data_IF_538388288789
#
_entry.id   IF_538388288789
#
_cell.length_a   1.000
_cell.length_b   1.000
_cell.length_c   1.000
_cell.angle_alpha   90.00
_cell.angle_beta   90.00
_cell.angle_gamma   90.00
#
_symmetry.space_group_name_H-M   'P 1'
#
loop_
_entity.id
_entity.type
_entity.pdbx_description
1 polymer ?
#
# COMPACT_ATOMS: atom_id res chain seq x y z
N UNK A 1 16.58 20.74 67.88
CA UNK A 1 16.84 21.08 69.35
C UNK A 1 16.18 22.28 69.79
N UNK A 2 15.61 22.47 70.90
CA UNK A 2 15.30 21.41 71.86
C UNK A 2 13.69 21.96 72.74
N UNK A 3 13.39 20.77 73.55
CA UNK A 3 12.37 21.31 74.62
C UNK A 3 11.56 22.70 75.00
N UNK A 4 9.98 22.09 74.93
CA UNK A 4 9.42 22.73 75.76
C UNK A 4 9.58 24.08 76.69
N UNK A 5 7.94 24.60 76.92
CA UNK A 5 7.05 24.04 78.29
C UNK A 5 6.08 25.34 78.30
N UNK A 6 5.00 24.63 79.19
CA UNK A 6 3.57 24.95 80.15
C UNK A 6 2.42 25.50 79.33
N UNK A 7 1.67 25.52 80.13
CA UNK A 7 0.16 25.71 80.12
C UNK A 7 -0.43 27.21 81.14
N UNK A 8 -1.43 27.36 81.39
CA UNK A 8 -2.79 26.68 81.78
C UNK A 8 -4.33 27.35 81.34
N UNK A 9 -5.31 26.81 81.75
CA UNK A 9 -6.83 26.81 82.05
C UNK A 9 -7.58 27.46 80.87
N UNK A 10 -8.83 27.33 80.62
CA UNK A 10 -9.72 26.70 81.55
C UNK A 10 -11.23 26.30 80.67
N UNK A 11 -12.40 25.52 81.20
CA UNK A 11 -12.61 24.78 82.24
C UNK A 11 -13.82 23.63 82.30
N UNK A 12 -13.81 22.37 83.01
CA UNK A 12 -15.09 21.86 83.58
C UNK A 12 -16.09 22.89 83.04
N UNK A 13 -16.87 21.37 83.09
CA UNK A 13 -17.73 20.46 83.36
C UNK A 13 -18.71 19.05 83.04
N UNK A 14 -18.21 17.76 83.18
CA UNK A 14 -19.78 17.31 83.67
C UNK A 14 -21.06 17.27 83.16
N UNK A 15 -22.01 15.82 83.16
CA UNK A 15 -21.54 14.54 83.77
C UNK A 15 -22.22 13.62 82.98
N UNK A 16 -21.86 12.20 82.57
CA UNK A 16 -22.20 10.97 82.29
C UNK A 16 -23.03 10.11 82.93
N UNK A 17 -23.92 9.15 81.77
CA UNK A 17 -24.10 7.77 82.66
C UNK A 17 -24.75 7.36 84.05
N UNK A 18 -25.03 5.96 84.11
CA UNK A 18 -25.38 5.11 83.15
C UNK A 18 -26.44 3.79 82.99
N UNK A 19 -25.74 2.59 82.16
CA UNK A 19 -26.05 1.53 82.12
C UNK A 19 -27.84 0.91 81.93
N UNK A 20 -27.91 -0.43 81.18
CA UNK A 20 -27.53 -1.93 81.50
C UNK A 20 -27.68 -2.69 80.67
N UNK A 21 -26.81 -3.71 80.42
CA UNK A 21 -26.89 -4.27 79.52
C UNK A 21 -27.73 -6.00 79.93
N UNK A 22 -28.32 -7.00 78.70
CA UNK A 22 -28.08 -8.14 78.61
C UNK A 22 -28.13 -9.16 77.27
N UNK A 23 -27.58 -9.65 77.15
CA UNK A 23 -27.80 -10.61 76.19
C UNK A 23 -27.36 -10.76 74.28
N UNK A 24 -27.47 -11.96 73.64
CA UNK A 24 -27.39 -12.73 73.80
C UNK A 24 -26.20 -13.27 72.48
N UNK A 25 -25.16 -14.70 73.00
CA UNK A 25 -24.51 -15.71 72.27
C UNK A 25 -24.26 -15.47 70.12
N UNK A 26 -23.49 -15.62 70.10
CA UNK A 26 -22.44 -15.65 69.05
C UNK A 26 -22.72 -16.43 67.28
N UNK A 27 -22.60 -16.18 66.51
CA UNK A 27 -22.43 -17.32 65.68
C UNK A 27 -23.63 -18.13 64.59
N UNK A 28 -23.20 -17.73 62.86
CA UNK A 28 -24.06 -18.81 62.11
C UNK A 28 -24.42 -17.93 60.89
N UNK A 29 -23.71 -18.32 59.67
CA UNK A 29 -24.13 -18.27 58.72
C UNK A 29 -25.65 -19.19 57.97
N UNK A 30 -26.53 -18.28 57.41
CA UNK A 30 -26.60 -18.64 55.88
C UNK A 30 -27.08 -17.42 55.13
N UNK A 31 -27.27 -17.58 53.55
CA UNK A 31 -26.92 -16.77 52.55
C UNK A 31 -28.74 -16.79 51.71
N UNK A 32 -30.01 -15.56 51.71
CA UNK A 32 -30.10 -15.76 50.20
C UNK A 32 -30.43 -14.75 49.46
N UNK A 33 -30.44 -14.02 48.30
CA UNK A 33 -31.50 -13.48 47.42
C UNK A 33 -31.03 -11.94 48.21
N UNK A 34 -30.46 -10.95 47.44
CA UNK A 34 -31.18 -9.57 46.33
C UNK A 34 -29.70 -9.47 45.53
N UNK A 35 -29.65 -10.17 44.14
CA UNK A 35 -28.27 -9.28 43.73
C UNK A 35 -29.41 -9.33 42.68
N UNK A 36 -29.34 -8.14 41.74
CA UNK A 36 -29.55 -7.70 39.86
C UNK A 36 -30.45 -6.26 39.61
N UNK A 37 -29.77 -5.04 39.91
CA UNK A 37 -30.05 -4.21 38.79
C UNK A 37 -28.83 -3.09 38.63
N UNK A 38 -27.85 -3.57 38.16
CA UNK A 38 -26.64 -2.63 37.88
C UNK A 38 -26.25 -3.46 36.60
N UNK A 39 -26.43 -2.79 35.23
CA UNK A 39 -26.43 -3.11 33.84
C UNK A 39 -26.74 -2.08 33.42
N UNK A 40 -25.40 -1.83 32.13
CA UNK A 40 -25.59 -1.13 30.87
C UNK A 40 -26.02 0.27 30.92
N UNK A 41 -24.53 1.37 30.87
CA UNK A 41 -24.54 2.27 30.43
C UNK A 41 -23.01 2.49 30.05
N UNK A 42 -22.53 1.08 29.52
CA UNK A 42 -21.11 0.51 29.21
C UNK A 42 -21.03 1.33 27.76
N UNK A 43 -19.98 2.31 27.59
CA UNK A 43 -20.16 2.88 26.42
C UNK A 43 -19.78 2.10 25.12
N UNK A 44 -20.56 2.08 24.21
CA UNK A 44 -21.19 1.14 22.67
C UNK A 44 -20.01 2.14 21.82
N UNK A 45 -18.75 2.66 22.14
CA UNK A 45 -17.73 3.73 21.21
C UNK A 45 -16.94 2.58 20.67
N UNK A 46 -16.99 1.45 20.26
CA UNK A 46 -16.00 0.67 19.92
C UNK A 46 -16.39 -0.66 18.87
N UNK A 47 -17.58 -0.03 17.55
CA UNK A 47 -17.64 -0.78 16.68
C UNK A 47 -18.07 -0.24 15.18
N UNK A 48 -17.63 0.63 14.71
CA UNK A 48 -17.35 1.18 13.27
C UNK A 48 -15.99 2.06 12.94
N UNK A 49 -14.53 1.75 13.70
CA UNK A 49 -13.52 1.82 12.94
C UNK A 49 -13.84 0.82 11.71
N UNK A 50 -13.70 1.27 10.33
CA UNK A 50 -13.63 0.73 9.38
C UNK A 50 -12.34 -0.26 9.17
N UNK A 51 -12.41 -1.28 9.02
CA UNK A 51 -11.40 -2.14 8.93
C UNK A 51 -10.27 -2.21 7.57
N UNK A 52 -9.40 -1.77 7.60
CA UNK A 52 -8.26 -0.93 6.91
C UNK A 52 -7.85 -2.72 6.10
N UNK A 53 -8.04 -2.37 4.93
CA UNK A 53 -7.76 -3.24 3.54
C UNK A 53 -6.59 -3.54 3.86
N UNK A 54 -6.24 -4.75 4.32
CA UNK A 54 -4.75 -5.59 4.36
C UNK A 54 -3.83 -6.45 2.76
N UNK A 55 -3.21 -5.61 2.79
CA UNK A 55 -2.07 -5.20 1.30
C UNK A 55 -1.03 -5.77 1.64
N UNK A 56 -0.67 -6.64 0.28
CA UNK A 56 0.74 -7.17 -0.18
C UNK A 56 0.91 -6.04 -1.59
N UNK A 57 1.76 -5.05 -1.80
CA UNK A 57 2.31 -4.95 -2.91
C UNK A 57 3.30 -5.00 -3.47
N UNK A 58 3.18 -5.47 -4.58
CA UNK A 58 4.29 -6.38 -5.57
C UNK A 58 4.89 -5.26 -6.40
N UNK A 59 6.07 -4.97 -6.98
CA UNK A 59 5.81 -3.40 -7.73
C UNK A 59 7.38 -3.43 -8.48
N UNK A 60 7.55 -3.42 -9.61
CA UNK A 60 8.65 -3.32 -10.30
C UNK A 60 9.59 -1.97 -10.57
N UNK A 61 9.14 -1.21 -9.31
CA UNK A 61 9.92 0.38 -9.26
C UNK A 61 11.63 0.49 -9.24
N UNK A 62 11.77 1.27 -10.55
CA UNK A 62 12.82 1.00 -10.78
C UNK A 62 13.32 1.22 -12.35
N UNK A 63 11.81 0.26 -13.02
CA UNK A 63 11.75 0.67 -14.39
C UNK A 63 10.91 1.40 -14.75
N UNK A 64 9.78 2.38 -14.53
CA UNK A 64 9.14 3.11 -14.74
C UNK A 64 8.98 3.92 -13.79
N UNK A 65 8.83 4.92 -13.41
CA UNK A 65 8.62 6.43 -12.24
C UNK A 65 7.04 5.96 -11.55
N UNK A 66 6.22 5.35 -12.37
CA UNK A 66 4.50 5.80 -12.07
C UNK A 66 4.45 4.44 -10.68
N UNK A 67 5.46 3.23 -10.44
CA UNK A 67 5.23 2.52 -8.91
C UNK A 67 5.62 3.60 -7.62
N UNK A 68 6.62 4.40 -8.19
CA UNK A 68 7.18 5.39 -6.82
C UNK A 68 5.62 6.30 -6.44
N UNK A 69 4.71 6.85 -7.47
CA UNK A 69 3.32 7.36 -7.53
C UNK A 69 2.85 6.71 -6.96
N UNK A 70 2.76 5.21 -6.83
CA UNK A 70 1.53 4.71 -6.52
C UNK A 70 1.98 3.98 -5.44
N UNK A 71 3.23 3.79 -4.74
CA UNK A 71 3.70 3.13 -3.11
C UNK A 71 3.45 4.91 -2.54
N UNK A 72 3.45 5.92 -3.00
CA UNK A 72 3.32 7.18 -2.15
C UNK A 72 2.04 7.34 -1.84
N UNK A 73 1.07 6.93 -3.16
CA UNK A 73 -0.76 7.19 -3.06
C UNK A 73 -1.01 5.95 -2.18
N UNK A 74 -0.55 4.84 -2.22
CA UNK A 74 -0.97 4.14 -1.49
C UNK A 74 -0.29 3.86 0.80
N UNK A 75 0.80 4.57 0.73
CA UNK A 75 1.08 5.15 1.89
C UNK A 75 0.47 6.04 2.58
N UNK A 76 -0.02 7.30 1.59
CA UNK A 76 -1.56 8.00 1.90
C UNK A 76 -2.61 7.60 1.92
N UNK A 77 -2.99 6.29 1.48
CA UNK A 77 -4.67 6.24 1.77
C UNK A 77 -4.71 5.17 3.20
N UNK A 78 -5.18 5.96 4.43
CA UNK A 78 -5.31 5.25 5.13
C UNK A 78 -6.51 4.28 5.50
N UNK A 79 -7.07 4.06 4.12
CA UNK A 79 -7.71 2.61 3.98
C UNK A 79 -7.19 1.53 4.25
N UNK A 80 -5.70 1.51 3.99
CA UNK A 80 -4.68 0.69 3.81
C UNK A 80 -4.20 -0.08 5.12
N UNK A 81 -3.81 -1.29 5.45
CA UNK A 81 -3.02 -1.68 6.55
C UNK A 81 -2.12 -2.76 5.23
N UNK A 82 -0.67 -1.80 5.22
CA UNK A 82 0.21 -2.83 4.34
C UNK A 82 0.91 -3.30 5.13
N UNK A 83 0.89 -4.63 4.60
CA UNK A 83 2.06 -6.01 5.22
C UNK A 83 2.83 -6.30 4.66
N UNK A 84 3.55 -6.12 3.56
CA UNK A 84 4.50 -6.68 3.02
C UNK A 84 4.63 -4.94 1.57
N UNK A 85 5.43 -5.20 1.34
CA UNK A 85 6.10 -4.49 -0.59
C UNK A 85 7.10 -5.20 -0.99
N UNK A 86 6.94 -5.97 -1.94
CA UNK A 86 7.78 -7.33 -2.66
C UNK A 86 8.38 -6.21 -3.96
N UNK A 87 9.32 -6.44 -4.70
CA UNK A 87 10.23 -6.06 -5.70
C UNK A 87 10.34 -6.75 -6.69
N UNK A 88 9.85 -6.79 -8.10
CA UNK A 88 9.70 -7.65 -9.17
C UNK A 88 11.22 -7.13 -10.02
N UNK A 89 11.17 -8.61 -10.81
CA UNK A 89 12.14 -8.14 -12.31
C UNK A 89 13.32 -7.24 -12.05
N UNK A 90 13.88 -7.85 -12.97
CA UNK A 90 15.36 -6.92 -13.05
C UNK A 90 16.10 -7.16 -11.85
N UNK A 91 17.26 -5.99 -11.48
CA UNK A 91 17.82 -5.76 -9.95
C UNK A 91 17.29 -5.68 -8.75
N UNK A 92 16.26 -6.95 -8.79
CA UNK A 92 15.11 -6.82 -7.37
C UNK A 92 15.61 -6.28 -6.22
N UNK A 93 17.18 -6.56 -5.70
CA UNK A 93 17.67 -5.88 -4.35
C UNK A 93 18.28 -4.76 -4.78
N UNK A 94 18.22 -3.91 -5.35
CA UNK A 94 18.64 -2.97 -6.27
C UNK A 94 17.54 -1.77 -5.69
N UNK A 95 16.12 -2.54 -6.78
CA UNK A 95 14.95 -1.98 -6.54
C UNK A 95 14.44 -2.02 -4.91
N UNK A 96 14.47 -2.86 -3.85
CA UNK A 96 14.39 -2.90 -2.89
C UNK A 96 15.11 -1.56 -2.09
N UNK A 97 15.81 -1.04 -2.30
CA UNK A 97 16.80 0.26 -1.77
C UNK A 97 15.51 1.71 -1.95
N UNK A 98 15.14 1.12 -3.27
CA UNK A 98 13.93 2.73 -3.80
C UNK A 98 12.69 2.16 -2.67
N UNK A 99 12.24 1.14 -1.92
CA UNK A 99 11.19 1.18 -1.17
C UNK A 99 11.79 1.65 -0.03
N UNK A 100 12.88 0.89 0.36
CA UNK A 100 12.85 1.24 1.82
C UNK A 100 13.52 2.18 2.29
N UNK A 101 14.14 3.18 1.28
CA UNK A 101 13.93 4.87 1.26
C UNK A 101 13.11 5.22 1.84
N UNK A 102 11.80 5.11 0.63
CA UNK A 102 10.56 5.66 0.30
C UNK A 102 9.69 5.30 1.87
N UNK A 103 9.41 4.01 2.14
CA UNK A 103 9.61 3.49 3.37
C UNK A 103 9.47 4.20 4.44
N UNK A 104 11.47 4.63 4.61
CA UNK A 104 12.18 5.45 6.23
C UNK A 104 11.69 6.62 6.44
N UNK A 105 11.43 7.48 4.46
CA UNK A 105 10.86 8.71 4.52
C UNK A 105 9.42 8.73 4.77
N UNK A 106 8.69 7.99 4.87
CA UNK A 106 7.36 7.82 5.28
C UNK A 106 7.11 7.57 6.92
N UNK A 107 8.04 7.22 7.09
CA UNK A 107 7.94 7.16 8.87
C UNK A 107 7.45 5.68 9.13
N UNK A 108 7.41 4.93 8.09
CA UNK A 108 6.88 3.41 7.79
C UNK A 108 7.34 2.12 8.06
N UNK A 109 8.57 2.69 8.75
CA UNK A 109 9.59 1.00 8.90
C UNK A 109 9.02 -0.28 9.40
N UNK A 110 7.89 0.19 10.27
CA UNK A 110 6.89 -1.14 10.34
C UNK A 110 6.74 -1.93 9.26
N UNK A 111 6.70 -1.54 7.85
CA UNK A 111 6.40 -2.23 6.39
C UNK A 111 7.62 -3.17 6.49
N UNK A 112 7.40 -4.09 6.46
CA UNK A 112 8.76 -5.64 6.16
C UNK A 112 8.75 -5.19 4.47
N UNK A 113 10.26 -5.41 3.59
CA UNK A 113 10.63 -5.16 2.46
C UNK A 113 10.83 -6.85 1.54
N UNK A 114 9.74 -7.13 0.90
CA UNK A 114 10.85 -8.79 0.24
C UNK A 114 11.33 -8.34 -0.93
N UNK A 115 12.68 -9.01 -0.96
CA UNK A 115 13.33 -9.00 -2.20
C UNK A 115 12.88 -10.09 -3.16
N UNK A 116 12.28 -9.58 -4.59
CA UNK A 116 11.66 -11.06 -5.32
C UNK A 116 12.61 -11.42 -6.31
N UNK A 117 11.85 -12.03 -7.29
CA UNK A 117 12.98 -12.63 -7.86
C UNK A 117 13.74 -11.78 -8.90
N UNK A 118 15.03 -12.11 -8.79
CA UNK A 118 16.21 -11.46 -9.14
C UNK A 118 16.88 -12.10 -10.91
N UNK A 119 16.45 -11.50 -12.14
CA UNK A 119 16.65 -11.88 -13.15
C UNK A 119 17.77 -11.36 -13.94
N UNK A 120 18.11 -10.35 -13.35
CA UNK A 120 19.63 -9.99 -13.77
C UNK A 120 20.13 -8.96 -12.92
N UNK A 121 21.75 -8.97 -13.07
CA UNK A 121 22.19 -7.53 -12.23
C UNK A 121 22.31 -6.67 -13.09
N UNK A 122 21.99 -5.24 -12.69
CA UNK A 122 21.60 -4.02 -13.36
C UNK A 122 21.25 -3.01 -13.02
N UNK A 123 21.68 -1.69 -13.01
CA UNK A 123 21.43 -0.20 -12.93
C UNK A 123 20.10 -0.39 -13.27
N UNK A 124 18.81 -0.03 -12.36
CA UNK A 124 17.54 0.57 -12.47
C UNK A 124 18.09 2.34 -12.85
N UNK A 125 16.75 2.89 -13.54
CA UNK A 125 16.68 4.31 -13.90
C UNK A 125 16.35 5.40 -12.56
N UNK A 126 16.14 5.00 -11.74
CA UNK A 126 16.23 5.29 -10.19
C UNK A 126 17.75 5.09 -9.34
N UNK A 127 18.62 4.57 -9.33
CA UNK A 127 19.95 4.32 -9.54
C UNK A 127 20.84 5.66 -8.47
N UNK A 128 20.75 6.76 -9.14
CA UNK A 128 21.43 7.78 -8.69
C UNK A 128 20.97 8.48 -7.58
N UNK A 129 19.35 8.31 -7.25
CA UNK A 129 18.51 8.64 -5.66
C UNK A 129 18.95 7.88 -4.82
N UNK A 130 19.60 6.39 -5.06
CA UNK A 130 19.80 5.17 -3.68
C UNK A 130 20.87 5.13 -3.89
N UNK A 131 22.02 5.36 -4.63
CA UNK A 131 23.62 5.42 -4.73
C UNK A 131 24.17 4.90 -3.22
N UNK A 132 23.72 6.03 -2.43
CA UNK A 132 24.44 5.97 -1.11
C UNK A 132 23.38 5.31 -0.33
N UNK A 133 22.37 5.09 -0.35
CA UNK A 133 21.43 4.08 0.46
C UNK A 133 21.84 2.64 0.26
N UNK A 134 22.11 2.25 1.87
CA UNK A 134 22.47 0.69 2.17
C UNK A 134 21.31 -0.08 2.81
N UNK A 135 20.61 -0.76 1.70
CA UNK A 135 19.51 -2.36 1.96
C UNK A 135 19.50 -2.55 3.63
N UNK A 136 20.86 -2.93 4.01
CA UNK A 136 21.59 -3.09 5.02
C UNK A 136 21.11 -2.10 6.91
N UNK A 137 21.17 -0.67 6.19
CA UNK A 137 20.83 0.37 6.82
C UNK A 137 18.93 0.10 7.56
N UNK A 138 18.09 -0.15 6.53
CA UNK A 138 16.67 0.09 6.63
C UNK A 138 16.31 -0.35 8.21
N UNK A 139 15.68 -0.39 9.08
CA UNK A 139 15.28 -0.47 10.51
C UNK A 139 14.35 -1.17 10.51
N UNK A 140 13.59 -1.29 9.17
CA UNK A 140 12.47 -2.71 9.63
C UNK A 140 12.97 -4.15 8.33
N UNK A 141 12.12 -5.03 8.52
CA UNK A 141 12.53 -6.72 8.20
C UNK A 141 12.62 -6.41 6.72
N UNK A 142 14.11 -6.99 6.33
CA UNK A 142 14.37 -7.19 4.58
C UNK A 142 14.24 -8.75 4.96
N UNK A 143 13.48 -9.19 3.95
CA UNK A 143 13.26 -10.87 3.37
C UNK A 143 13.73 -11.34 2.32
N UNK A 144 14.85 -12.32 2.34
CA UNK A 144 15.69 -12.49 1.16
C UNK A 144 15.15 -13.47 -0.10
N UNK A 145 13.83 -14.12 0.32
CA UNK A 145 12.68 -14.38 -0.43
C UNK A 145 11.66 -13.75 -0.08
N UNK A 146 11.64 -13.23 -1.12
CA UNK A 146 10.43 -11.96 -1.56
C UNK A 146 9.11 -13.15 -1.42
N UNK A 147 9.27 -14.08 -2.31
CA UNK A 147 8.22 -15.25 -2.81
C UNK A 147 7.40 -16.04 -1.33
N UNK A 148 8.38 -16.58 -0.81
CA UNK A 148 8.02 -16.93 0.46
C UNK A 148 7.96 -15.90 1.32
N UNK A 149 7.87 -14.62 1.51
CA UNK A 149 7.30 -13.77 2.18
C UNK A 149 5.71 -13.29 1.99
N UNK A 150 5.60 -13.43 0.29
CA UNK A 150 4.50 -13.43 -0.07
C UNK A 150 3.72 -14.49 0.69
N UNK A 151 3.99 -15.72 0.28
CA UNK A 151 2.70 -16.76 0.83
C UNK A 151 2.80 -16.88 2.27
N UNK A 152 3.50 -16.56 3.29
CA UNK A 152 3.58 -16.51 4.45
C UNK A 152 2.91 -15.15 5.38
N UNK A 153 2.67 -14.08 4.44
CA UNK A 153 2.13 -12.97 4.98
C UNK A 153 0.35 -13.67 4.59
N UNK A 154 -0.16 -14.29 3.17
CA UNK A 154 -1.16 -14.80 3.20
C UNK A 154 -1.81 -15.49 3.93
N UNK A 155 -0.72 -16.86 4.45
CA UNK A 155 -1.22 -17.88 5.05
C UNK A 155 -1.44 -17.60 6.57
N UNK A 156 -0.61 -17.03 6.73
CA UNK A 156 -0.38 -16.49 8.09
C UNK A 156 -1.82 -15.25 9.12
N UNK A 157 -2.09 -14.94 7.64
CA UNK A 157 -3.31 -14.02 8.01
C UNK A 157 -4.65 -14.40 8.67
N UNK A 158 -5.76 -13.66 9.10
CA UNK A 158 -6.75 -14.57 9.95
C UNK A 158 -7.64 -13.75 8.94
N UNK A 159 -7.33 -12.94 7.78
CA UNK A 159 -8.59 -12.23 6.96
C UNK A 159 -7.94 -12.56 5.43
N UNK A 160 -8.99 -12.29 4.39
CA UNK A 160 -8.49 -12.19 2.79
C UNK A 160 -7.68 -11.24 2.87
N UNK A 161 -6.34 -11.21 2.02
CA UNK A 161 -5.23 -10.43 1.95
C UNK A 161 -5.47 -9.98 0.74
N UNK A 162 -5.28 -8.53 -0.04
CA UNK A 162 -5.32 -7.58 -0.99
C UNK A 162 -4.06 -7.72 -1.52
N UNK A 163 -3.73 -8.96 -2.73
CA UNK A 163 -2.65 -8.59 -3.60
C UNK A 163 -2.59 -7.78 -4.11
N UNK A 164 -1.68 -6.56 -4.45
CA UNK A 164 -1.78 -5.96 -5.54
C UNK A 164 -0.46 -5.94 -6.29
N UNK A 165 -0.21 -6.03 -7.43
CA UNK A 165 0.85 -6.76 -8.36
C UNK A 165 0.31 -5.24 -9.49
N UNK A 166 1.49 -4.34 -9.91
CA UNK A 166 1.49 -3.37 -10.76
C UNK A 166 2.90 -3.51 -11.74
N UNK A 167 3.71 -4.92 -11.53
CA UNK A 167 4.40 -4.85 -12.47
C UNK A 167 4.68 -6.36 -12.85
N UNK A 168 5.69 -6.98 -13.51
CA UNK A 168 5.90 -8.29 -14.45
C UNK A 168 5.13 -9.20 -13.32
N UNK A 169 4.77 -10.57 -13.30
CA UNK A 169 4.42 -11.50 -11.98
C UNK A 169 5.23 -12.81 -11.97
N UNK A 170 6.52 -13.13 -11.67
CA UNK A 170 7.36 -13.86 -12.11
C UNK A 170 7.19 -14.24 -10.05
N UNK A 171 7.03 -12.58 -9.34
CA UNK A 171 6.79 -13.26 -7.74
C UNK A 171 5.71 -14.30 -7.60
N UNK A 172 4.48 -13.70 -8.28
CA UNK A 172 3.24 -14.15 -7.90
C UNK A 172 2.69 -15.52 -8.42
N UNK A 173 3.62 -15.43 -9.69
CA UNK A 173 3.56 -16.99 -10.41
C UNK A 173 4.35 -18.02 -9.94
N UNK A 174 5.28 -17.46 -9.19
CA UNK A 174 6.32 -18.67 -8.11
C UNK A 174 5.40 -19.05 -7.09
N UNK A 175 4.76 -17.93 -6.20
CA UNK A 175 3.95 -17.69 -5.05
C UNK A 175 2.67 -19.28 -5.21
N UNK A 176 2.37 -18.97 -6.20
CA UNK A 176 1.09 -19.65 -6.75
C UNK A 176 2.00 -21.27 -6.87
N UNK A 177 2.98 -21.53 -7.20
CA UNK A 177 3.28 -22.61 -7.87
C UNK A 177 3.35 -23.37 -6.50
N UNK A 178 4.47 -22.76 -5.32
CA UNK A 178 4.91 -23.20 -4.16
C UNK A 178 4.01 -23.01 -3.31
N UNK A 179 2.50 -22.22 -3.30
CA UNK A 179 1.72 -22.58 -1.87
C UNK A 179 -0.01 -22.15 -3.07
N UNK A 180 -0.13 -23.22 -3.75
CA UNK A 180 -1.65 -22.74 -4.37
C UNK A 180 -2.68 -22.52 -3.72
N UNK A 181 -2.51 -22.69 -1.91
CA UNK A 181 -4.05 -22.34 -1.30
C UNK A 181 -3.95 -20.68 -0.94
N UNK A 182 -2.84 -19.80 -1.74
CA UNK A 182 -2.94 -18.33 -1.37
C UNK A 182 -4.40 -17.70 -1.82
N UNK A 183 -4.28 -18.43 -3.20
CA UNK A 183 -5.70 -18.31 -4.43
C UNK A 183 -6.81 -18.02 -3.08
N UNK A 184 -7.03 -19.30 -2.36
CA UNK A 184 -8.47 -19.41 -1.31
C UNK A 184 -8.31 -18.19 -0.18
N UNK A 185 -7.31 -17.47 -0.07
CA UNK A 185 -6.88 -16.34 0.99
C UNK A 185 -6.31 -15.50 0.76
N UNK A 186 -6.73 -14.65 -0.85
CA UNK A 186 -6.55 -13.62 -1.28
C UNK A 186 -6.93 -13.20 -2.62
N UNK A 187 -7.28 -12.14 -2.72
CA UNK A 187 -7.74 -11.42 -4.13
C UNK A 187 -6.73 -10.37 -4.75
N UNK A 188 -6.65 -10.45 -6.05
CA UNK A 188 -5.50 -10.13 -7.02
C UNK A 188 -6.27 -8.94 -7.27
N UNK A 189 -5.48 -7.79 -7.44
CA UNK A 189 -5.69 -6.35 -8.27
C UNK A 189 -4.28 -6.38 -8.81
N UNK A 190 -4.78 -6.02 -9.93
CA UNK A 190 -3.25 -5.22 -11.01
C UNK A 190 -3.22 -4.51 -12.03
N UNK A 191 -2.22 -3.89 -12.31
CA UNK A 191 -2.10 -2.97 -13.56
C UNK A 191 -1.41 -3.86 -14.49
N UNK A 192 -2.37 -4.55 -15.58
CA UNK A 192 -2.48 -6.05 -16.04
C UNK A 192 -3.54 -6.04 -18.23
N UNK A 193 -2.81 -5.49 -18.82
CA UNK A 193 -3.48 -5.96 -20.33
C UNK A 193 -4.09 -4.63 -21.05
N UNK A 194 -4.11 -5.06 -22.29
CA UNK A 194 -4.79 -4.04 -23.29
C UNK A 194 -6.35 -4.61 -23.67
N UNK A 195 -7.21 -4.76 -23.22
CA UNK A 195 -8.59 -5.05 -23.59
C UNK A 195 -9.13 -4.25 -25.24
N UNK A 196 -9.50 -2.99 -24.91
CA UNK A 196 -9.92 -2.33 -26.39
C UNK A 196 -9.41 -0.88 -26.84
N UNK A 197 -8.48 -0.50 -25.54
CA UNK A 197 -6.99 0.54 -26.14
C UNK A 197 -6.11 -0.34 -25.45
N UNK A 198 -4.94 0.51 -26.44
CA UNK A 198 -3.43 0.96 -26.52
C UNK A 198 -2.99 1.69 -25.65
N UNK A 199 -1.50 1.63 -25.57
CA UNK A 199 -1.41 3.54 -25.07
C UNK A 199 -1.23 4.27 -25.66
N UNK A 200 -1.75 5.41 -24.55
CA UNK A 200 -2.06 6.74 -24.64
C UNK A 200 -3.86 6.88 -25.16
N UNK A 201 -4.28 5.59 -24.94
CA UNK A 201 -5.55 5.88 -25.49
C UNK A 201 -5.85 5.09 -27.09
N UNK A 202 -4.62 4.84 -27.43
CA UNK A 202 -4.51 4.40 -28.98
C UNK A 202 -5.95 3.33 -29.25
N UNK A 203 -6.14 3.11 -30.46
CA UNK A 203 -7.98 2.55 -30.63
C UNK A 203 -7.29 1.28 -30.90
N UNK A 204 -5.79 0.61 -31.13
CA UNK A 204 -5.41 -0.81 -31.49
C UNK A 204 -4.10 -1.42 -30.06
N UNK A 205 -5.10 -2.34 -29.53
CA UNK A 205 -4.89 -3.12 -28.12
C UNK A 205 -3.28 -3.69 -28.62
N UNK A 206 -2.78 -3.44 -27.38
CA UNK A 206 -1.06 -3.25 -27.65
C UNK A 206 -0.75 -5.33 -26.90
N UNK A 207 0.33 -5.37 -26.91
CA UNK A 207 0.82 -6.54 -26.23
C UNK A 207 1.56 -5.40 -24.97
N UNK A 208 0.65 -5.23 -23.77
CA UNK A 208 0.97 -4.58 -22.67
C UNK A 208 2.37 -5.47 -21.87
N UNK A 209 2.96 -4.07 -21.40
CA UNK A 209 4.31 -4.78 -20.96
C UNK A 209 4.37 -5.88 -20.01
N UNK A 210 3.79 -5.77 -18.94
CA UNK A 210 3.80 -6.25 -17.37
C UNK A 210 2.95 -7.80 -17.99
N UNK A 211 2.61 -7.95 -18.83
CA UNK A 211 1.53 -9.28 -19.42
C UNK A 211 2.71 -9.56 -20.32
N UNK A 212 3.19 -9.20 -21.37
CA UNK A 212 4.38 -9.45 -22.17
C UNK A 212 5.56 -10.26 -22.18
N UNK A 213 6.05 -9.53 -20.58
CA UNK A 213 7.58 -9.72 -19.93
C UNK A 213 7.19 -11.30 -19.66
N UNK A 214 6.24 -11.33 -18.81
CA UNK A 214 5.77 -12.80 -17.89
C UNK A 214 3.98 -13.41 -18.60
N UNK A 215 4.08 -14.13 -19.79
CA UNK A 215 2.73 -13.75 -19.85
C UNK A 215 2.52 -15.63 -19.41
N UNK A 216 3.28 -16.37 -19.30
CA UNK A 216 2.95 -17.76 -18.76
C UNK A 216 2.40 -17.53 -17.06
N UNK A 217 3.43 -16.31 -16.74
CA UNK A 217 2.91 -16.05 -15.03
C UNK A 217 1.14 -15.32 -15.05
N UNK A 218 1.20 -14.63 -15.75
CA UNK A 218 -0.12 -14.03 -16.07
C UNK A 218 -1.17 -14.98 -16.35
N UNK A 219 -0.64 -15.89 -17.35
CA UNK A 219 -1.76 -17.43 -17.51
C UNK A 219 -2.16 -17.39 -16.29
N UNK A 220 -1.35 -18.34 -15.44
CA UNK A 220 -1.80 -18.98 -13.78
C UNK A 220 -2.08 -17.84 -13.01
N UNK A 221 -1.67 -16.59 -13.07
CA UNK A 221 -2.43 -15.69 -12.14
C UNK A 221 -4.00 -15.74 -12.11
N UNK A 222 -4.36 -15.48 -13.95
CA UNK A 222 -5.71 -15.26 -14.12
C UNK A 222 -6.58 -15.95 -14.53
N UNK A 223 -5.90 -17.46 -13.98
CA UNK A 223 -6.56 -19.23 -14.43
C UNK A 223 -6.61 -19.30 -13.12
N UNK A 224 -5.72 -18.73 -11.35
CA UNK A 224 -6.11 -19.34 -10.21
C UNK A 224 -7.21 -19.18 -9.32
N UNK A 225 -7.88 -19.94 -8.88
CA UNK A 225 -8.97 -19.71 -8.22
C UNK A 225 -9.23 -18.32 -7.14
N UNK A 226 -8.95 -17.45 -7.25
CA UNK A 226 -9.37 -16.23 -6.70
C UNK A 226 -9.46 -14.89 -7.38
N UNK A 227 -10.57 -13.93 -6.97
CA UNK A 227 -10.98 -12.92 -7.53
C UNK A 227 -9.90 -12.27 -8.01
N UNK A 228 -9.94 -11.81 -9.40
CA UNK A 228 -9.00 -10.69 -10.17
C UNK A 228 -9.50 -9.71 -10.65
N UNK A 229 -8.93 -8.80 -10.19
CA UNK A 229 -9.43 -7.14 -10.98
C UNK A 229 -8.21 -6.84 -11.67
N UNK A 230 -8.33 -6.37 -12.54
CA UNK A 230 -7.48 -5.33 -13.38
C UNK A 230 -7.74 -4.14 -14.03
N UNK A 231 -6.89 -3.50 -14.09
CA UNK A 231 -6.32 -2.12 -15.01
C UNK A 231 -6.30 -2.33 -16.16
N UNK A 232 -6.62 -2.49 -17.08
CA UNK A 232 -5.66 -2.52 -18.55
C UNK A 232 -5.61 -1.02 -18.90
N UNK A 233 -4.96 -1.23 -20.63
CA UNK A 233 -4.47 0.39 -20.69
C UNK A 233 -5.93 1.08 -21.40
N UNK A 234 -6.67 0.17 -21.24
CA UNK A 234 -8.43 1.09 -21.06
C UNK A 234 -8.39 2.11 -20.10
N UNK A 235 -7.97 1.88 -19.11
CA UNK A 235 -8.14 3.09 -17.73
C UNK A 235 -6.80 3.33 -17.04
N UNK A 236 -5.65 2.78 -17.08
CA UNK A 236 -4.70 2.95 -17.15
C UNK A 236 -3.70 4.03 -18.01
N UNK A 237 -3.73 3.41 -19.03
CA UNK A 237 -3.06 3.94 -20.28
C UNK A 237 -3.30 5.34 -20.85
N UNK A 238 -3.91 6.58 -19.70
CA UNK A 238 -4.51 7.60 -20.24
C UNK A 238 -4.49 8.51 -18.75
N UNK A 239 -3.84 8.04 -17.78
CA UNK A 239 -3.84 9.14 -16.30
C UNK A 239 -2.57 9.48 -16.17
N UNK A 240 -2.56 11.27 -16.28
CA UNK A 240 -1.70 12.07 -16.35
C UNK A 240 -2.13 13.45 -15.75
N UNK A 241 -1.03 13.79 -14.34
CA UNK A 241 -1.32 14.74 -13.61
C UNK A 241 -0.31 16.22 -14.94
N UNK A 242 -1.09 17.20 -15.03
CA UNK A 242 -0.97 18.12 -15.78
C UNK A 242 -1.60 19.48 -14.93
N UNK A 243 -1.27 20.50 -15.08
CA UNK A 243 -1.74 22.01 -14.74
C UNK A 243 -2.36 21.85 -13.14
N UNK A 244 -3.27 22.93 -12.80
CA UNK A 244 -3.40 22.62 -11.13
C UNK A 244 -3.17 21.45 -10.40
N UNK A 245 -3.32 20.75 -10.75
CA UNK A 245 -3.92 18.95 -10.42
C UNK A 245 -1.82 18.68 -9.91
N UNK A 246 -0.84 18.79 -11.10
CA UNK A 246 0.18 18.53 -10.95
C UNK A 246 1.14 19.55 -9.95
N UNK A 247 0.52 21.08 -10.83
CA UNK A 247 1.34 21.77 -9.49
C UNK A 247 0.85 21.84 -8.18
N UNK A 248 -0.44 21.03 -7.80
CA UNK A 248 -0.56 20.72 -6.52
C UNK A 248 0.70 20.11 -5.27
N UNK A 249 0.95 19.06 -6.75
CA UNK A 249 1.75 18.06 -5.83
C UNK A 249 3.31 18.32 -5.50
N UNK A 250 3.75 19.38 -6.94
CA UNK A 250 5.09 19.77 -7.11
C UNK A 250 5.33 20.81 -6.08
N UNK A 251 4.24 21.39 -5.62
CA UNK A 251 4.61 22.34 -4.47
C UNK A 251 4.28 21.83 -3.63
N UNK A 252 3.88 20.89 -3.29
CA UNK A 252 3.82 20.56 -1.43
C UNK A 252 4.76 20.37 -0.87
N UNK A 253 5.20 20.96 -0.06
CA UNK A 253 6.68 20.97 0.88
C UNK A 253 6.21 19.55 1.62
N UNK A 254 6.30 19.00 2.03
CA UNK A 254 6.62 17.38 2.42
C UNK A 254 7.29 16.22 2.24
N UNK A 255 8.08 15.68 2.77
CA UNK A 255 8.77 14.93 2.85
C UNK A 255 8.84 13.88 1.94
N UNK A 256 7.54 13.52 1.89
CA UNK A 256 7.14 12.42 0.74
C UNK A 256 7.20 12.84 -0.50
N UNK A 257 6.20 14.11 -0.62
CA UNK A 257 6.38 14.76 -1.68
C UNK A 257 7.88 15.50 -2.60
N UNK A 258 8.46 15.78 -1.82
CA UNK A 258 10.19 16.43 -2.10
C UNK A 258 10.75 14.89 -2.57
N UNK A 259 10.42 13.40 -1.74
CA UNK A 259 11.00 12.37 -2.25
C UNK A 259 10.28 12.08 -3.92
N UNK A 260 9.04 12.18 -3.73
CA UNK A 260 8.35 12.06 -4.98
C UNK A 260 9.35 12.45 -6.43
N UNK A 261 9.36 13.97 -6.29
CA UNK A 261 9.92 15.03 -7.13
C UNK A 261 11.24 14.60 -7.76
N UNK A 262 12.16 14.67 -6.55
CA UNK A 262 13.44 14.09 -6.60
C UNK A 262 13.63 12.88 -7.32
N UNK A 263 12.76 11.59 -6.85
CA UNK A 263 13.00 10.38 -7.72
C UNK A 263 12.38 10.25 -9.22
N UNK A 264 11.64 11.25 -8.98
CA UNK A 264 10.95 11.06 -10.36
C UNK A 264 12.31 12.13 -11.63
N UNK A 265 13.02 13.16 -10.92
CA UNK A 265 13.85 13.80 -11.54
C UNK A 265 15.28 13.25 -12.14
N UNK A 266 15.36 12.16 -11.21
CA UNK A 266 16.61 11.37 -10.97
C UNK A 266 16.42 10.18 -11.98
N UNK A 267 15.29 9.66 -12.36
CA UNK A 267 14.34 8.65 -13.17
C UNK A 267 14.37 9.30 -14.60
N UNK A 268 13.98 10.88 -14.73
CA UNK A 268 13.78 11.72 -16.37
C UNK A 268 15.45 11.73 -16.61
N UNK A 269 16.24 12.17 -15.66
CA UNK A 269 17.91 12.01 -16.13
C UNK A 269 18.71 10.93 -16.38
N UNK A 270 18.31 9.96 -15.79
CA UNK A 270 19.20 8.71 -16.08
C UNK A 270 18.91 8.05 -17.86
N UNK A 271 17.42 8.11 -17.99
CA UNK A 271 16.36 8.36 -18.97
C UNK A 271 16.88 9.04 -20.49
N UNK A 272 16.81 10.62 -19.97
CA UNK A 272 18.36 11.34 -21.00
C UNK A 272 19.24 10.52 -21.08
N UNK A 273 20.54 10.44 -20.37
CA UNK A 273 21.42 10.08 -19.97
C UNK A 273 21.85 8.53 -20.94
N UNK A 274 20.80 7.93 -20.81
CA UNK A 274 20.48 6.18 -21.53
C UNK A 274 20.34 5.97 -22.80
N UNK A 275 19.78 6.93 -23.50
CA UNK A 275 19.56 7.37 -24.81
C UNK A 275 19.83 8.28 -25.34
N UNK A 276 21.18 9.29 -24.80
CA UNK A 276 21.59 10.39 -25.53
C UNK A 276 23.13 11.08 -24.91
N UNK A 277 24.04 10.01 -25.47
CA UNK A 277 25.54 10.36 -24.49
C UNK A 277 26.12 11.32 -24.60
N UNK A 278 25.73 12.23 -25.95
CA UNK A 278 27.04 13.60 -25.80
C UNK A 278 26.20 14.70 -25.44
N UNK A 279 25.33 14.81 -24.62
CA UNK A 279 24.39 16.28 -24.00
C UNK A 279 25.14 17.06 -22.75
N UNK A 280 25.44 18.13 -22.74
CA UNK A 280 26.01 18.70 -21.79
C UNK A 280 24.94 18.60 -20.45
N UNK A 281 25.68 18.59 -19.15
CA UNK A 281 24.90 18.91 -17.72
C UNK A 281 23.96 19.89 -17.97
N UNK A 282 24.35 21.35 -18.88
CA UNK A 282 22.75 22.13 -18.93
C UNK A 282 21.77 21.75 -19.73
N UNK A 283 21.98 20.95 -20.76
CA UNK A 283 21.00 20.51 -21.84
C UNK A 283 20.06 19.89 -21.26
N UNK A 284 20.61 18.95 -20.71
CA UNK A 284 20.10 17.69 -19.61
C UNK A 284 19.37 17.98 -18.31
N UNK A 285 19.89 19.06 -17.71
CA UNK A 285 19.27 19.88 -16.72
C UNK A 285 18.04 20.92 -17.25
N UNK A 286 17.86 21.54 -18.20
CA UNK A 286 17.18 22.15 -19.10
C UNK A 286 15.77 21.15 -19.17
N UNK A 287 16.13 20.17 -19.91
CA UNK A 287 15.55 19.00 -20.21
C UNK A 287 14.22 18.81 -19.36
N UNK A 288 15.25 17.98 -18.15
CA UNK A 288 14.78 17.50 -16.94
C UNK A 288 13.89 18.78 -15.97
N UNK A 289 14.15 19.63 -16.06
CA UNK A 289 13.62 21.02 -15.66
C UNK A 289 12.27 21.18 -16.35
N UNK A 290 12.57 21.26 -17.78
CA UNK A 290 10.66 21.39 -18.86
C UNK A 290 9.86 20.35 -18.41
N UNK A 291 10.43 19.07 -18.00
CA UNK A 291 9.27 18.22 -18.12
C UNK A 291 8.84 17.87 -16.65
N UNK A 292 9.92 17.45 -15.34
CA UNK A 292 9.47 17.78 -14.22
C UNK A 292 8.92 18.68 -13.32
N UNK A 293 8.76 20.10 -14.18
CA UNK A 293 8.15 21.31 -13.41
C UNK A 293 6.98 21.65 -14.31
N UNK A 294 6.68 20.39 -15.26
CA UNK A 294 5.07 20.58 -16.01
C UNK A 294 3.71 19.79 -15.94
N UNK A 295 4.53 18.38 -15.44
CA UNK A 295 3.68 16.97 -15.27
C UNK A 295 4.16 16.06 -15.14
N UNK A 296 3.43 14.88 -15.03
CA UNK A 296 3.96 13.58 -14.97
C UNK A 296 3.95 12.98 -15.84
N UNK A 297 4.75 11.50 -16.17
CA UNK A 297 4.50 10.74 -17.37
C UNK A 297 3.01 10.10 -16.92
N UNK A 298 2.51 9.11 -17.61
CA UNK A 298 1.63 8.27 -17.32
C UNK A 298 1.50 7.74 -16.15
N UNK A 299 0.65 7.90 -15.34
CA UNK A 299 0.59 6.88 -14.10
C UNK A 299 -0.39 6.17 -13.96
N UNK A 300 0.41 4.64 -14.56
CA UNK A 300 -0.57 3.63 -14.78
C UNK A 300 -1.34 2.75 -13.32
N UNK A 301 0.36 2.64 -12.25
CA UNK A 301 -0.08 2.11 -11.34
C UNK A 301 -1.01 2.67 -10.26
N UNK A 302 -0.92 3.46 -10.42
CA UNK A 302 -2.05 4.58 -9.41
C UNK A 302 -3.30 3.58 -8.97
N UNK A 303 -3.91 3.60 -10.76
CA UNK A 303 -5.43 2.69 -10.77
C UNK A 303 -5.11 1.67 -9.81
N UNK A 304 -4.50 0.73 -10.35
CA UNK A 304 -4.42 -0.64 -9.38
C UNK A 304 -4.67 -0.30 -7.79
N UNK A 305 -4.21 1.15 -6.86
CA UNK A 305 -3.98 1.06 -5.69
C UNK A 305 -5.50 1.18 -5.81
N UNK A 306 -5.96 2.75 -6.58
CA UNK A 306 -7.77 2.84 -6.80
C UNK A 306 -8.31 1.64 -6.83
N UNK A 307 -8.38 0.89 -7.56
CA UNK A 307 -9.26 -0.19 -7.89
C UNK A 307 -8.92 -1.23 -6.29
N UNK A 308 -7.86 -1.36 -5.63
CA UNK A 308 -7.96 -2.45 -4.52
C UNK A 308 -8.69 -1.59 -3.45
N UNK A 309 -8.85 -0.60 -3.81
CA UNK A 309 -9.76 0.55 -2.70
C UNK A 309 -11.35 0.48 -3.11
N UNK A 310 -11.75 1.08 -4.40
CA UNK A 310 -13.13 1.14 -4.81
C UNK A 310 -12.96 0.99 -6.07
N UNK A 311 -14.08 1.33 -6.76
CA UNK A 311 -14.65 1.38 -8.27
C UNK A 311 -15.27 2.18 -8.61
N UNK A 312 -15.57 3.04 -8.22
CA UNK A 312 -16.67 4.03 -8.16
C UNK A 312 -16.45 5.10 -9.59
N UNK A 313 -15.14 5.83 -9.76
CA UNK A 313 -14.97 6.21 -10.82
C UNK A 313 -14.84 5.63 -12.30
N UNK A 314 -14.75 4.76 -12.11
CA UNK A 314 -14.44 3.46 -13.40
C UNK A 314 -15.71 2.92 -13.92
N UNK A 315 -16.14 1.66 -14.90
CA UNK A 315 -16.76 0.69 -15.50
C UNK A 315 -15.94 -0.11 -15.15
N UNK A 316 -16.91 -1.35 -14.35
CA UNK A 316 -16.42 -2.68 -13.95
C UNK A 316 -17.42 -3.47 -15.11
N UNK A 317 -16.43 -4.40 -15.54
CA UNK A 317 -16.85 -5.14 -16.64
C UNK A 317 -16.28 -6.41 -16.35
N UNK A 318 -17.35 -7.56 -16.07
CA UNK A 318 -16.85 -8.93 -16.13
C UNK A 318 -16.96 -9.67 -17.53
N UNK A 319 -15.62 -10.15 -17.62
CA UNK A 319 -14.90 -10.77 -18.94
C UNK A 319 -14.42 -11.77 -18.64
N UNK A 320 -14.39 -12.57 -19.41
CA UNK A 320 -13.77 -14.01 -19.59
C UNK A 320 -12.69 -12.80 -20.59
N UNK A 321 -11.58 -13.53 -20.04
CA UNK A 321 -9.96 -13.04 -20.42
C UNK A 321 -8.87 -14.38 -20.72
N UNK A 322 -8.54 -14.21 -21.82
CA UNK A 322 -7.51 -15.38 -21.95
C UNK A 322 -6.28 -14.16 -22.17
N UNK A 323 -4.80 -14.78 -21.90
CA UNK A 323 -3.53 -14.13 -22.07
C UNK A 323 -2.68 -15.31 -23.04
N UNK A 324 -2.65 -14.76 -24.30
CA UNK A 324 -1.78 -14.98 -25.25
C UNK A 324 -0.26 -15.23 -25.42
N UNK A 325 0.65 -15.87 -25.52
CA UNK A 325 1.82 -16.79 -25.34
C UNK A 325 2.92 -15.28 -25.78
N UNK A 326 2.22 -14.14 -26.63
CA UNK A 326 2.43 -13.17 -27.36
C UNK A 326 2.73 -12.07 -26.46
N UNK A 327 1.87 -12.55 -25.35
CA UNK A 327 1.68 -11.10 -24.38
C UNK A 327 0.41 -10.43 -24.46
N UNK A 328 -0.61 -10.80 -25.41
CA UNK A 328 -2.12 -10.05 -25.56
C UNK A 328 -2.98 -10.76 -24.33
N UNK A 329 -3.73 -9.62 -24.16
CA UNK A 329 -5.03 -9.48 -23.58
C UNK A 329 -6.19 -9.79 -24.73
N UNK A 330 -7.03 -10.80 -24.59
CA UNK A 330 -8.44 -11.14 -25.33
C UNK A 330 -9.38 -11.56 -24.57
N UNK A 331 -10.55 -11.04 -25.11
CA UNK A 331 -11.32 -11.61 -24.42
C UNK A 331 -12.22 -12.45 -25.01
N UNK A 332 -12.43 -13.73 -24.49
CA UNK A 332 -12.56 -15.09 -24.95
C UNK A 332 -13.79 -15.79 -23.39
N UNK A 333 -15.11 -15.71 -24.48
CA UNK A 333 -16.03 -16.27 -23.47
C UNK A 333 -15.76 -17.90 -22.88
N UNK A 334 -14.85 -18.63 -23.26
CA UNK A 334 -13.90 -19.62 -22.90
C UNK A 334 -13.68 -19.75 -21.38
N UNK A 335 -12.97 -18.31 -21.61
CA UNK A 335 -12.10 -18.37 -20.21
C UNK A 335 -12.05 -18.09 -19.28
N UNK A 336 -11.26 -18.04 -17.85
CA UNK A 336 -12.53 -17.59 -16.59
C UNK A 336 -12.90 -16.04 -16.13
N UNK A 337 -13.99 -15.50 -16.20
CA UNK A 337 -14.46 -14.41 -15.71
C UNK A 337 -13.47 -13.34 -14.93
N UNK A 338 -12.68 -12.61 -15.26
CA UNK A 338 -12.43 -11.67 -14.47
C UNK A 338 -12.85 -10.19 -14.45
N UNK A 339 -12.80 -9.01 -13.34
CA UNK A 339 -13.35 -7.90 -13.07
C UNK A 339 -12.37 -7.04 -14.11
N UNK A 340 -12.71 -6.11 -15.09
CA UNK A 340 -11.85 -5.59 -15.83
C UNK A 340 -12.26 -3.98 -15.88
N UNK A 341 -11.40 -3.06 -15.41
CA UNK A 341 -11.55 -1.35 -15.37
C UNK A 341 -11.57 -0.84 -17.08
N UNK A 342 -12.82 -0.96 -17.64
CA UNK A 342 -12.85 -0.77 -19.36
C UNK A 342 -12.68 0.83 -19.57
N UNK A 343 -13.38 1.59 -18.74
CA UNK A 343 -13.49 2.79 -19.27
C UNK A 343 -13.87 4.00 -17.45
N UNK A 344 -13.54 5.01 -17.72
CA UNK A 344 -13.34 6.17 -16.90
C UNK A 344 -14.99 6.66 -17.04
N UNK A 345 -16.01 6.57 -15.68
CA UNK A 345 -16.60 7.59 -15.43
C UNK A 345 -16.54 8.82 -15.46
N UNK A 346 -15.24 9.24 -14.74
CA UNK A 346 -14.90 10.27 -14.95
C UNK A 346 -13.39 10.34 -14.17
N UNK A 347 -12.63 10.31 -15.25
CA UNK A 347 -11.34 10.44 -15.51
C UNK A 347 -10.78 11.92 -14.14
N UNK A 348 -10.85 12.75 -14.49
CA UNK A 348 -11.05 14.08 -13.93
C UNK A 348 -10.82 14.05 -12.40
N UNK A 349 -12.01 14.04 -11.63
CA UNK A 349 -11.76 13.05 -10.48
C UNK A 349 -11.39 12.53 -10.10
N UNK A 350 -10.89 11.54 -10.64
CA UNK A 350 -9.67 10.19 -10.19
C UNK A 350 -8.50 11.10 -9.99
N UNK A 351 -7.89 11.93 -10.99
CA UNK A 351 -6.89 13.06 -11.10
C UNK A 351 -6.97 13.70 -9.82
N UNK A 352 -7.89 14.52 -9.22
CA UNK A 352 -7.97 15.28 -8.62
C UNK A 352 -8.44 14.37 -6.84
N UNK A 353 -8.65 13.45 -6.67
CA UNK A 353 -8.56 12.25 -5.97
C UNK A 353 -6.56 11.62 -5.57
N UNK A 354 -6.43 11.65 -6.77
CA UNK A 354 -4.51 11.27 -6.66
C UNK A 354 -3.85 12.50 -6.32
N UNK A 355 -4.05 13.24 -6.96
CA UNK A 355 -3.28 14.83 -6.41
C UNK A 355 -4.05 14.97 -5.22
N UNK A 356 -5.04 15.36 -4.27
CA UNK A 356 -5.03 15.03 -3.25
C UNK A 356 -4.53 14.08 -2.28
N UNK A 357 -4.45 12.69 -2.64
CA UNK A 357 -3.91 11.70 -1.78
C UNK A 357 -2.53 12.32 -1.66
N UNK A 358 -1.59 12.14 -2.84
CA UNK A 358 -0.48 12.19 -2.80
C UNK A 358 -0.26 13.62 -1.99
N UNK A 359 -0.69 14.59 -1.74
CA UNK A 359 -0.26 15.86 -1.12
C UNK A 359 -1.13 15.92 0.68
N UNK A 360 -1.22 14.87 1.02
CA UNK A 360 -1.75 14.69 2.43
C UNK A 360 -0.37 14.84 3.40
#
# INVERSE_FOLDING_TARGET
MDRTRFLPNAQLSRFGSPTKSRGIVALGILAMFLATLSCAVSKSTSAAQSRKIPVIFDTDIGGDIDDTWALIMLLQSPEFDIKLVTTAVGDTPEKAKIVAKILEIAGRTDIPVGIGIRQNKGGHRQRDWVKDYKLSSYPGTVYQDGVQAIIDTIMKSPKPMTLIAVGPLPNIGAALTREPRIAKKARFVGMHGSIRKGYGGSSKVSAEYNVRADAKAVQRVFAAPWDVTITPLDTCGIVYLKGRKYQKVLKNDSPLTNALIENYRAWYKQGILNSQKNLSDAEVNKRVNQKCNSSSTTLFDTVGIYLAMTTKLVKMEKLGITVTDDGYTRIDNKAKVINCATEWKDLSAFEDFLADRLTK
#
